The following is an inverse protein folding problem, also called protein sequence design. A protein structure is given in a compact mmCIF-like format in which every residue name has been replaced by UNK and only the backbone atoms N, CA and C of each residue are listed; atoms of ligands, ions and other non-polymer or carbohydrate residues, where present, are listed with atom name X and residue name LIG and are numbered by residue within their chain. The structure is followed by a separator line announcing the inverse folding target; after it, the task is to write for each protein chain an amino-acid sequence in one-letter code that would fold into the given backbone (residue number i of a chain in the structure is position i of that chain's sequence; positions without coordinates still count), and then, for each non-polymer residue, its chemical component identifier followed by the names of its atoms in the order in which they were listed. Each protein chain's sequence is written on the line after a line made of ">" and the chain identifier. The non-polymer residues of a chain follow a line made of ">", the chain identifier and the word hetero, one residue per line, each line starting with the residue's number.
data_IF_241089952068
#
_entry.id   IF_241089952068
#
_cell.length_a   1.000
_cell.length_b   1.000
_cell.length_c   1.000
_cell.angle_alpha   90.00
_cell.angle_beta   90.00
_cell.angle_gamma   90.00
#
_symmetry.space_group_name_H-M   'P 1'
#
loop_
_entity.id
_entity.type
_entity.pdbx_description
1 polymer ?
#
# COMPACT_ATOMS: atom_id res chain seq x y z
N UNK A 1 -12.06 21.70 -23.68
CA UNK A 1 -10.90 21.75 -23.72
C UNK A 1 -10.68 21.38 -21.88
N UNK A 2 -11.14 21.94 -20.60
CA UNK A 2 -10.61 21.37 -19.34
C UNK A 2 -10.94 20.10 -19.08
N UNK A 3 -11.59 19.01 -19.31
CA UNK A 3 -11.78 17.95 -19.24
C UNK A 3 -10.37 17.09 -19.60
N UNK A 4 -10.58 17.58 -20.90
CA UNK A 4 -9.34 17.10 -22.30
C UNK A 4 -7.75 17.32 -21.46
N UNK A 5 -7.35 18.19 -20.55
CA UNK A 5 -6.62 18.84 -20.30
C UNK A 5 -6.26 18.20 -18.71
N UNK A 6 -7.52 17.87 -17.84
CA UNK A 6 -7.55 16.77 -16.92
C UNK A 6 -6.84 15.52 -17.08
N UNK A 7 -7.75 14.79 -18.17
CA UNK A 7 -7.32 13.39 -18.43
C UNK A 7 -5.81 13.41 -18.83
N UNK A 8 -5.51 14.36 -19.59
CA UNK A 8 -4.16 14.14 -20.34
C UNK A 8 -2.84 14.31 -18.99
N UNK A 9 -3.37 15.02 -17.99
CA UNK A 9 -2.68 15.34 -16.48
C UNK A 9 -2.44 14.33 -15.89
N UNK A 10 -3.86 13.34 -16.09
CA UNK A 10 -3.82 11.95 -14.79
C UNK A 10 -3.11 11.23 -15.83
N UNK A 11 -2.92 10.99 -16.92
CA UNK A 11 -2.23 9.84 -17.51
C UNK A 11 -1.03 10.23 -17.74
N UNK A 12 -0.37 11.65 -17.63
CA UNK A 12 0.66 11.63 -17.24
C UNK A 12 1.01 11.42 -15.71
N UNK A 13 0.88 11.88 -15.13
CA UNK A 13 1.25 11.43 -13.19
C UNK A 13 1.02 10.21 -13.25
N UNK A 14 -0.20 8.90 -13.78
CA UNK A 14 -0.16 7.34 -13.55
C UNK A 14 1.12 7.02 -14.15
N UNK A 15 1.95 7.45 -14.78
CA UNK A 15 3.36 6.93 -15.31
C UNK A 15 4.64 7.11 -14.47
N UNK A 16 4.47 8.19 -13.15
CA UNK A 16 5.33 8.49 -12.13
C UNK A 16 5.05 7.22 -11.22
N UNK A 17 3.76 6.92 -11.13
CA UNK A 17 4.13 5.87 -10.16
C UNK A 17 4.17 4.46 -10.29
N UNK A 18 5.10 3.85 -11.46
CA UNK A 18 5.61 3.05 -11.73
C UNK A 18 6.23 1.95 -10.81
N UNK A 19 7.06 2.79 -10.26
CA UNK A 19 8.02 1.99 -9.09
C UNK A 19 7.18 1.26 -7.87
N UNK A 20 6.05 2.20 -7.61
CA UNK A 20 5.03 1.39 -6.35
C UNK A 20 3.73 0.69 -7.16
N UNK A 21 3.38 -0.33 -6.06
CA UNK A 21 2.37 -0.81 -6.49
C UNK A 21 1.00 -0.39 -5.36
N UNK A 22 -0.03 -0.53 -5.27
CA UNK A 22 -1.13 -0.21 -4.27
C UNK A 22 -1.71 -1.72 -4.36
N UNK A 23 -1.41 -2.20 -3.07
CA UNK A 23 -2.09 -3.58 -2.50
C UNK A 23 -3.02 -3.14 -1.79
N UNK A 24 -3.98 -4.06 -2.32
CA UNK A 24 -5.60 -3.69 -1.52
C UNK A 24 -5.67 -4.86 -0.66
N UNK A 25 -6.95 -4.36 0.40
CA UNK A 25 -7.13 -5.45 1.26
C UNK A 25 -6.61 -5.23 2.64
N UNK A 26 -7.54 -5.45 4.02
CA UNK A 26 -6.83 -5.40 5.29
C UNK A 26 -5.93 -5.68 5.30
N UNK A 27 -4.01 -5.71 5.79
CA UNK A 27 -3.24 -6.04 6.54
C UNK A 27 -3.14 -5.25 7.27
N UNK A 28 -2.40 -5.74 8.54
CA UNK A 28 -1.66 -5.04 9.78
C UNK A 28 0.04 -5.57 10.08
N UNK A 29 0.33 -4.59 10.14
CA UNK A 29 2.00 -5.01 10.38
C UNK A 29 2.44 -6.13 12.25
N UNK A 30 3.17 -6.39 11.94
CA UNK A 30 3.51 -7.12 13.57
C UNK A 30 3.32 -6.06 14.69
N UNK A 31 2.90 -6.42 15.72
CA UNK A 31 3.27 -5.69 16.81
C UNK A 31 4.43 -5.59 17.46
N UNK A 32 4.96 -4.16 17.98
CA UNK A 32 5.95 -4.01 18.60
C UNK A 32 6.03 -4.92 19.69
N UNK A 33 7.75 -4.04 20.60
CA UNK A 33 7.80 -4.70 21.98
C UNK A 33 6.49 -4.07 22.91
N UNK A 34 5.70 -3.29 22.56
CA UNK A 34 5.14 -2.05 23.35
C UNK A 34 3.59 -2.48 23.17
N UNK A 35 3.26 -3.36 21.96
CA UNK A 35 2.17 -3.90 21.62
C UNK A 35 1.42 -3.31 20.63
N UNK A 36 2.52 -2.04 19.65
CA UNK A 36 1.78 -1.24 18.45
C UNK A 36 2.03 -1.68 17.35
N UNK A 37 0.91 -1.37 16.57
CA UNK A 37 0.83 -2.13 15.18
C UNK A 37 0.09 -1.19 14.41
N UNK A 38 0.40 -1.33 12.84
CA UNK A 38 -0.46 -0.68 11.72
C UNK A 38 -1.33 -1.32 11.15
N UNK A 39 -2.50 -0.31 10.58
CA UNK A 39 -3.30 -1.00 10.60
C UNK A 39 -3.81 -0.86 9.22
N UNK A 40 -3.95 -0.79 7.75
CA UNK A 40 -4.67 -0.24 6.78
C UNK A 40 -4.90 -1.73 5.52
N UNK A 41 -6.41 -0.71 5.14
CA UNK A 41 -6.70 -1.61 4.01
C UNK A 41 -6.30 -1.15 2.42
N UNK A 42 -5.30 -0.40 2.34
CA UNK A 42 -4.28 0.50 1.08
C UNK A 42 -3.00 0.39 1.66
N UNK A 43 -2.09 -0.48 0.66
CA UNK A 43 -0.79 -0.22 0.82
C UNK A 43 -0.02 0.35 -0.36
N UNK A 44 1.22 1.58 -0.15
CA UNK A 44 1.29 1.68 -1.23
C UNK A 44 2.99 0.91 -1.17
N UNK A 45 3.30 0.28 -2.09
CA UNK A 45 5.05 -0.42 -1.90
C UNK A 45 5.46 -0.03 -3.09
N UNK A 46 6.67 -0.59 -2.52
CA UNK A 46 7.80 -0.74 -4.05
C UNK A 46 7.45 -2.16 -4.48
N UNK A 47 7.49 -1.97 -6.18
CA UNK A 47 7.22 -2.89 -6.89
C UNK A 47 8.32 -4.29 -6.39
N UNK A 48 9.41 -4.19 -6.07
CA UNK A 48 10.26 -4.67 -6.00
C UNK A 48 10.57 -5.32 -4.54
N UNK A 49 9.56 -4.87 -3.26
CA UNK A 49 9.99 -5.03 -2.10
C UNK A 49 9.31 -6.79 -1.59
N UNK A 50 10.01 -7.69 -1.65
CA UNK A 50 9.87 -8.82 -1.63
C UNK A 50 9.43 -9.25 -0.13
N UNK A 51 9.73 -8.19 0.88
CA UNK A 51 9.46 -8.23 2.11
C UNK A 51 8.10 -7.89 2.69
N UNK A 52 7.38 -7.73 1.91
CA UNK A 52 5.98 -6.76 2.32
C UNK A 52 5.37 -7.66 2.67
N UNK A 53 5.21 -8.89 2.18
CA UNK A 53 3.74 -9.99 2.47
C UNK A 53 4.70 -10.71 3.69
N UNK A 54 5.78 -10.85 3.68
CA UNK A 54 6.29 -11.07 5.06
C UNK A 54 6.06 -10.16 6.61
N UNK A 55 5.93 -9.17 6.51
CA UNK A 55 6.15 -8.27 6.93
C UNK A 55 4.58 -7.64 7.28
N UNK A 56 4.22 -7.48 6.66
CA UNK A 56 1.91 -6.56 6.73
C UNK A 56 1.35 -7.39 5.88
N UNK A 57 0.78 -8.75 6.42
CA UNK A 57 -0.24 -9.70 5.83
C UNK A 57 -1.70 -9.97 6.72
N UNK A 58 -2.47 -10.23 6.61
CA UNK A 58 -3.89 -10.73 7.09
C UNK A 58 -3.46 -11.40 8.48
N UNK A 59 -2.68 -12.46 8.21
CA UNK A 59 -2.61 -13.33 9.90
C UNK A 59 -1.75 -12.11 11.04
N UNK A 60 -0.93 -11.46 10.76
CA UNK A 60 -0.91 -10.53 11.92
C UNK A 60 -2.04 -9.80 12.17
N UNK A 61 -3.07 -9.27 11.51
CA UNK A 61 -3.99 -8.68 12.07
C UNK A 61 -5.18 -9.65 13.35
N UNK A 62 -4.46 -11.13 12.77
CA UNK A 62 -5.19 -11.88 13.88
C UNK A 62 -4.46 -12.48 15.36
N UNK A 63 -2.73 -12.21 14.97
CA UNK A 63 -2.42 -12.43 16.10
C UNK A 63 -2.11 -10.79 16.97
N UNK A 64 -3.07 -9.58 16.89
CA UNK A 64 -2.73 -8.53 17.10
C UNK A 64 -4.28 -8.15 18.19
N UNK A 65 -4.82 -9.19 18.05
CA UNK A 65 -6.24 -9.10 18.50
C UNK A 65 -6.30 -9.59 20.30
#
# INVERSE_FOLDING_TARGET
>A
MRIIFLLSCLLLLANCAQNSVMKFGKKCTLADAGGAYEKSFIWLVDRDNKTFNQKINKENCKKNI
#
